data_IF_266537333101
#
_entry.id   IF_266537333101
#
_cell.length_a   1.000
_cell.length_b   1.000
_cell.length_c   1.000
_cell.angle_alpha   90.00
_cell.angle_beta   90.00
_cell.angle_gamma   90.00
#
_symmetry.space_group_name_H-M   'P 1'
#
loop_
_entity.id
_entity.type
_entity.pdbx_description
1 polymer ?
#
# COMPACT_ATOMS: atom_id res chain seq x y z
N UNK A 1 -8.79 -19.17 20.34
CA UNK A 1 -7.80 -19.00 18.88
C UNK A 1 -7.51 -17.38 18.55
N UNK A 2 -6.45 -16.93 18.86
CA UNK A 2 -6.26 -15.75 18.74
C UNK A 2 -5.99 -15.16 17.11
N UNK A 3 -6.92 -15.03 16.06
CA UNK A 3 -7.12 -14.51 14.71
C UNK A 3 -6.75 -13.30 15.01
N UNK A 4 -5.52 -12.54 15.95
CA UNK A 4 -4.71 -11.55 15.71
C UNK A 4 -3.40 -11.54 14.97
N UNK A 5 -3.15 -12.61 14.67
CA UNK A 5 -1.36 -13.29 13.99
C UNK A 5 -1.97 -13.37 12.82
N UNK A 6 -2.21 -13.36 11.87
CA UNK A 6 -2.05 -13.04 10.16
C UNK A 6 -2.60 -12.57 9.11
N UNK A 7 -2.85 -11.07 9.45
CA UNK A 7 -3.22 -10.11 8.86
C UNK A 7 -1.98 -8.96 8.90
N UNK A 8 -1.12 -10.04 8.01
CA UNK A 8 0.05 -8.83 7.81
C UNK A 8 0.33 -8.87 6.04
N UNK A 9 -1.18 -8.84 5.48
CA UNK A 9 -1.45 -8.77 3.73
C UNK A 9 -2.77 -8.39 3.46
N UNK A 10 -3.50 -8.04 4.32
CA UNK A 10 -5.43 -7.84 3.71
C UNK A 10 -5.95 -6.90 4.63
N UNK A 11 -5.14 -6.32 5.54
CA UNK A 11 -5.81 -5.75 6.37
C UNK A 11 -5.18 -3.89 5.90
N UNK A 12 -5.68 -3.35 4.43
CA UNK A 12 -5.60 -1.54 4.39
C UNK A 12 -6.43 -1.37 5.41
N UNK A 13 -5.86 -0.85 6.30
CA UNK A 13 -6.57 0.59 7.49
C UNK A 13 -6.72 2.03 6.13
N UNK A 14 -7.90 2.51 7.05
CA UNK A 14 -8.51 3.17 6.24
C UNK A 14 -7.61 4.13 5.04
N UNK A 15 -6.15 4.30 6.04
CA UNK A 15 -5.12 5.52 5.11
C UNK A 15 -4.59 4.46 3.80
N UNK A 16 -4.71 3.71 3.75
CA UNK A 16 -4.28 2.91 3.00
C UNK A 16 -5.12 2.40 1.18
N UNK A 17 -6.17 2.64 1.81
CA UNK A 17 -7.25 2.27 1.30
C UNK A 17 -8.03 3.90 0.39
N UNK A 18 -7.46 4.83 1.04
CA UNK A 18 -7.43 5.91 -0.01
C UNK A 18 -6.48 6.27 -0.18
N UNK A 19 -5.14 6.23 0.13
CA UNK A 19 -3.84 6.16 -1.13
C UNK A 19 -3.97 5.04 -2.57
N UNK A 20 -4.39 3.48 -2.47
CA UNK A 20 -4.56 2.91 -3.06
C UNK A 20 -5.64 3.68 -4.47
N UNK A 21 -7.14 4.63 -3.81
CA UNK A 21 -8.18 5.07 -4.68
C UNK A 21 -7.50 5.94 -5.55
N UNK A 22 -6.60 7.04 -4.95
CA UNK A 22 -6.00 8.04 -5.42
C UNK A 22 -5.44 7.66 -6.94
N UNK A 23 -4.00 6.50 -7.03
CA UNK A 23 -2.84 6.53 -7.61
C UNK A 23 -4.15 5.31 -8.82
N UNK A 24 -5.08 4.65 -8.11
CA UNK A 24 -5.72 4.57 -9.23
C UNK A 24 -6.43 5.31 -10.46
N UNK A 25 -7.17 6.32 -9.58
CA UNK A 25 -7.67 7.58 -9.92
C UNK A 25 -6.59 8.22 -11.01
N UNK A 26 -5.35 8.26 -10.92
CA UNK A 26 -4.08 9.00 -11.43
C UNK A 26 -3.88 8.62 -12.66
N UNK A 27 -4.53 6.63 -12.74
CA UNK A 27 -3.92 6.06 -13.90
C UNK A 27 -1.78 5.98 -13.24
N UNK A 28 -1.71 6.00 -12.33
CA UNK A 28 0.20 6.00 -12.42
C UNK A 28 -0.07 4.85 -11.32
N UNK A 29 1.32 4.13 -11.62
CA UNK A 29 2.02 3.28 -11.25
C UNK A 29 2.11 3.15 -9.37
N UNK A 30 1.82 2.39 -8.68
CA UNK A 30 2.16 2.30 -7.00
C UNK A 30 2.39 0.70 -6.43
N UNK A 31 3.25 1.09 -5.41
CA UNK A 31 3.78 -0.45 -5.03
C UNK A 31 3.96 -0.25 -3.63
N UNK A 32 4.20 -2.06 -2.94
CA UNK A 32 4.61 -1.94 -1.47
C UNK A 32 5.44 -3.11 -1.55
N UNK A 33 6.76 -3.05 -1.38
CA UNK A 33 7.33 -4.21 -1.17
C UNK A 33 8.04 -4.12 0.55
N UNK A 34 8.30 -5.63 0.46
CA UNK A 34 8.77 -6.15 1.76
C UNK A 34 9.90 -6.12 1.76
N UNK A 35 10.75 -5.87 2.66
CA UNK A 35 12.55 -5.98 2.74
C UNK A 35 12.60 -6.99 4.19
N UNK A 36 13.82 -7.24 4.24
CA UNK A 36 14.00 -8.07 5.07
C UNK A 36 14.05 -7.20 6.93
N UNK A 37 14.57 -5.82 6.36
CA UNK A 37 14.74 -4.87 7.31
C UNK A 37 13.69 -3.77 7.66
N UNK A 38 12.35 -4.22 6.83
CA UNK A 38 11.45 -3.12 6.85
C UNK A 38 10.30 -3.06 5.33
N UNK A 39 9.25 -2.04 5.07
CA UNK A 39 8.32 -1.92 4.21
C UNK A 39 8.70 -0.39 3.39
N UNK A 40 9.02 -0.86 2.05
CA UNK A 40 8.57 0.14 1.20
C UNK A 40 7.28 0.93 0.68
N UNK A 41 7.19 1.72 0.43
CA UNK A 41 5.95 2.55 -0.66
C UNK A 41 6.54 2.91 -1.43
N UNK A 42 6.31 3.06 -2.71
CA UNK A 42 6.09 4.02 -3.44
C UNK A 42 4.51 4.20 -4.73
N UNK A 43 5.16 5.21 -5.16
CA UNK A 43 3.98 5.71 -6.25
C UNK A 43 4.84 6.54 -6.99
N UNK A 44 4.28 6.79 -8.41
CA UNK A 44 4.93 7.36 -9.17
C UNK A 44 4.13 8.28 -9.79
N UNK A 45 4.55 9.85 -10.03
CA UNK A 45 3.57 10.94 -10.54
C UNK A 45 4.29 11.65 -11.77
N UNK A 46 3.79 11.84 -12.87
CA UNK A 46 3.92 12.57 -13.51
C UNK A 46 4.21 14.10 -13.21
N UNK A 47 5.63 14.83 -14.20
CA UNK A 47 6.01 16.25 -13.81
C UNK A 47 5.52 16.98 -14.87
N UNK A 48 5.26 18.05 -14.94
CA UNK A 48 4.56 19.01 -16.19
C UNK A 48 5.96 19.85 -16.70
#
# INVERSE_FOLDING_TARGET
>A
MDKARTRAYGGSGVGLSIVKAIMELMHQDYGVCNYDNGVEFWFELETK
#
